data_IF_547531177932
#
_entry.id   IF_547531177932
#
_cell.length_a   1.000
_cell.length_b   1.000
_cell.length_c   1.000
_cell.angle_alpha   90.00
_cell.angle_beta   90.00
_cell.angle_gamma   90.00
#
_symmetry.space_group_name_H-M   'P 1'
#
loop_
_entity.id
_entity.type
_entity.pdbx_description
1 polymer ?
#
# COMPACT_ATOMS: atom_id res chain seq x y z
N UNK A 1 20.27 21.01 0.40
CA UNK A 1 20.65 19.61 0.85
C UNK A 1 19.57 19.38 -0.33
N UNK A 2 19.93 18.22 -1.91
CA UNK A 2 19.07 17.78 -2.22
C UNK A 2 17.83 17.09 -1.98
N UNK A 3 16.73 17.35 -2.38
CA UNK A 3 15.45 16.97 -2.02
C UNK A 3 15.50 15.17 -2.79
N UNK A 4 15.45 14.30 -1.74
CA UNK A 4 14.99 12.72 -1.92
C UNK A 4 13.65 12.71 -1.94
N UNK A 5 13.12 13.80 -2.58
CA UNK A 5 11.01 13.62 -2.60
C UNK A 5 10.52 12.15 -3.45
N UNK A 6 10.25 11.50 -2.32
CA UNK A 6 8.60 11.17 -2.77
C UNK A 6 8.63 10.80 -4.27
N UNK A 7 9.11 9.68 -4.61
CA UNK A 7 9.29 8.38 -5.63
C UNK A 7 8.39 7.36 -5.42
N UNK A 8 8.64 7.02 -4.60
CA UNK A 8 8.11 5.18 -4.22
C UNK A 8 6.54 5.32 -4.20
N UNK A 9 6.07 6.38 -4.24
CA UNK A 9 4.84 6.35 -4.01
C UNK A 9 3.87 6.16 -5.89
N UNK A 10 5.18 7.07 -6.34
CA UNK A 10 4.12 7.61 -7.91
C UNK A 10 4.51 6.74 -9.18
N UNK A 11 5.32 5.04 -8.81
CA UNK A 11 5.34 4.43 -10.13
C UNK A 11 4.09 3.23 -10.26
N UNK A 12 3.38 3.33 -9.08
CA UNK A 12 2.25 2.13 -9.15
C UNK A 12 1.03 2.55 -9.73
N UNK A 13 0.13 3.80 -10.28
CA UNK A 13 -0.67 3.35 -10.89
C UNK A 13 -0.19 4.69 -12.21
N UNK A 14 0.58 3.63 -12.88
CA UNK A 14 0.94 3.80 -14.36
C UNK A 14 -0.41 3.68 -15.39
N UNK A 15 -1.37 2.23 -14.82
CA UNK A 15 -2.08 2.17 -15.85
C UNK A 15 -3.92 1.88 -15.45
N UNK A 16 -4.35 3.27 -15.00
CA UNK A 16 -6.05 2.90 -14.61
C UNK A 16 -6.62 2.07 -15.93
N UNK A 17 -7.43 1.67 -15.46
CA UNK A 17 -8.19 0.95 -16.67
C UNK A 17 -9.78 1.29 -16.47
N UNK A 18 -10.37 2.23 -17.73
CA UNK A 18 -11.88 2.60 -17.78
C UNK A 18 -12.25 1.83 -18.44
N UNK A 19 -13.77 1.10 -18.44
CA UNK A 19 -14.53 0.79 -19.77
C UNK A 19 -16.11 1.67 -19.77
N UNK A 20 -15.46 1.73 -21.34
CA UNK A 20 -16.87 2.69 -22.08
C UNK A 20 -17.49 2.05 -22.76
N UNK A 21 -18.93 1.95 -22.72
CA UNK A 21 -19.66 1.03 -22.86
C UNK A 21 -20.18 2.30 -24.25
N UNK A 22 -20.38 1.26 -25.53
CA UNK A 22 -20.29 1.98 -26.41
C UNK A 22 -22.18 2.30 -26.79
N UNK A 23 -23.20 1.36 -26.11
CA UNK A 23 -24.56 1.51 -26.09
C UNK A 23 -25.28 3.05 -26.24
N UNK A 24 -24.26 3.65 -25.08
CA UNK A 24 -24.87 4.70 -24.71
C UNK A 24 -23.82 6.45 -25.30
N UNK A 25 -23.55 5.71 -26.96
CA UNK A 25 -23.15 6.84 -27.16
C UNK A 25 -24.00 7.25 -28.74
N UNK A 26 -23.69 8.80 -28.72
CA UNK A 26 -24.59 9.40 -29.91
C UNK A 26 -23.98 9.25 -31.07
N UNK A 27 -22.72 9.15 -31.19
CA UNK A 27 -21.59 9.03 -32.42
C UNK A 27 -20.90 7.74 -32.31
N UNK A 28 -21.13 6.42 -32.40
CA UNK A 28 -20.20 5.65 -32.39
C UNK A 28 -18.53 5.88 -33.55
N UNK A 29 -18.90 6.59 -34.57
CA UNK A 29 -17.60 6.86 -35.11
C UNK A 29 -16.91 7.59 -34.51
N UNK A 30 -17.09 8.56 -33.78
CA UNK A 30 -16.55 9.95 -33.01
C UNK A 30 -15.98 9.62 -31.47
N UNK A 31 -16.32 8.40 -31.16
CA UNK A 31 -15.72 7.64 -30.30
C UNK A 31 -14.32 7.12 -30.54
N UNK A 32 -14.33 6.50 -31.61
CA UNK A 32 -12.87 5.86 -32.20
C UNK A 32 -11.96 6.61 -32.59
N UNK A 33 -12.34 7.76 -32.68
CA UNK A 33 -11.46 9.24 -33.16
C UNK A 33 -11.13 9.52 -31.56
N UNK A 34 -12.19 9.79 -30.57
CA UNK A 34 -11.39 10.03 -29.31
C UNK A 34 -10.45 9.30 -28.37
N UNK A 35 -10.59 7.63 -28.59
CA UNK A 35 -10.45 6.93 -28.09
C UNK A 35 -8.81 6.31 -28.92
N UNK A 36 -8.29 7.44 -30.36
CA UNK A 36 -7.09 6.82 -30.98
C UNK A 36 -5.73 7.29 -30.17
N UNK A 37 -5.84 8.17 -29.12
CA UNK A 37 -4.86 8.49 -28.63
C UNK A 37 -4.63 7.65 -27.62
N UNK A 38 -5.13 6.87 -26.89
CA UNK A 38 -5.15 5.93 -25.86
C UNK A 38 -5.27 4.69 -26.08
N UNK A 39 -4.19 3.86 -25.09
CA UNK A 39 -4.38 2.37 -25.25
C UNK A 39 -5.60 1.95 -25.15
N UNK A 40 -5.81 1.03 -25.71
CA UNK A 40 -7.57 0.71 -25.53
C UNK A 40 -7.85 -0.68 -26.07
N UNK A 41 -8.57 -1.74 -25.70
CA UNK A 41 -9.41 -2.68 -26.09
C UNK A 41 -10.57 -2.96 -26.68
N UNK A 42 -10.98 -3.15 -27.90
CA UNK A 42 -12.75 -3.31 -27.90
C UNK A 42 -12.96 -4.63 -27.28
N UNK A 43 -14.21 -4.30 -26.47
CA UNK A 43 -15.25 -5.51 -26.15
C UNK A 43 -16.28 -5.86 -27.05
N UNK A 44 -16.68 -6.63 -26.82
CA UNK A 44 -18.84 -6.70 -27.44
C UNK A 44 -19.58 -5.72 -27.31
N UNK A 45 -19.26 -5.06 -26.30
CA UNK A 45 -19.98 -4.00 -25.76
C UNK A 45 -19.83 -2.59 -25.46
N UNK A 46 -17.98 -2.03 -25.97
CA UNK A 46 -17.35 -1.38 -25.19
C UNK A 46 -16.18 -1.41 -25.61
N UNK A 47 -15.18 -0.70 -25.21
CA UNK A 47 -13.93 0.15 -24.90
C UNK A 47 -13.46 -0.08 -23.27
N UNK A 48 -12.51 -0.87 -23.31
CA UNK A 48 -11.28 -0.78 -22.24
C UNK A 48 -10.01 0.07 -22.55
N UNK A 49 -9.86 1.37 -21.92
CA UNK A 49 -9.03 1.98 -21.82
C UNK A 49 -8.24 2.24 -20.68
N UNK A 50 -6.84 2.13 -21.13
CA UNK A 50 -5.74 1.89 -20.21
C UNK A 50 -4.69 3.24 -20.37
N UNK A 51 -4.73 3.30 -18.93
CA UNK A 51 -3.99 5.03 -19.28
C UNK A 51 -3.49 5.36 -17.76
N UNK A 52 -2.69 6.56 -17.83
CA UNK A 52 -2.16 7.63 -16.65
C UNK A 52 -3.67 7.98 -16.23
N UNK A 53 -4.06 9.25 -14.96
CA UNK A 53 -4.48 9.70 -14.32
C UNK A 53 -4.88 10.96 -14.83
N UNK A 54 -4.29 11.56 -15.71
CA UNK A 54 -4.16 13.04 -16.34
C UNK A 54 -4.79 12.18 -17.97
N UNK A 55 -4.55 11.11 -18.46
CA UNK A 55 -5.19 10.62 -19.88
C UNK A 55 -6.13 10.26 -19.58
N UNK A 56 -7.02 9.52 -18.48
CA UNK A 56 -7.92 9.36 -18.62
C UNK A 56 -9.11 10.40 -18.53
N UNK A 57 -8.75 11.22 -17.29
CA UNK A 57 -9.32 12.71 -16.87
C UNK A 57 -9.52 13.25 -18.17
N UNK A 58 -8.86 13.63 -19.24
CA UNK A 58 -9.00 13.95 -20.38
C UNK A 58 -9.57 13.65 -21.66
N UNK A 59 -9.54 11.73 -21.60
CA UNK A 59 -10.27 10.85 -22.27
C UNK A 59 -11.97 11.41 -21.59
N UNK A 60 -12.42 11.48 -20.39
CA UNK A 60 -13.62 11.22 -20.18
C UNK A 60 -14.44 13.10 -20.06
N UNK A 61 -13.34 13.84 -19.76
CA UNK A 61 -14.01 15.35 -21.14
C UNK A 61 -14.09 15.41 -21.91
N UNK A 62 -13.79 14.73 -23.25
CA UNK A 62 -13.80 14.14 -24.31
C UNK A 62 -15.12 13.55 -24.94
N UNK A 63 -15.27 12.36 -24.00
CA UNK A 63 -16.29 11.28 -24.19
C UNK A 63 -17.95 12.02 -23.35
N UNK A 64 -17.53 13.32 -22.67
CA UNK A 64 -18.90 14.30 -21.84
C UNK A 64 -19.45 14.44 -23.24
N UNK A 65 -18.83 15.35 -24.27
CA UNK A 65 -19.35 15.81 -25.14
C UNK A 65 -20.31 14.97 -26.65
N UNK A 66 -19.83 13.13 -26.57
CA UNK A 66 -20.57 12.41 -27.25
C UNK A 66 -21.41 11.49 -26.72
N UNK A 67 -21.32 11.01 -24.98
CA UNK A 67 -22.30 10.03 -24.02
C UNK A 67 -24.03 11.11 -23.88
N UNK A 68 -24.79 10.61 -24.36
CA UNK A 68 -26.05 10.35 -23.80
C UNK A 68 -26.08 11.33 -22.26
N UNK A 69 -26.67 12.06 -22.22
CA UNK A 69 -26.74 12.46 -20.82
C UNK A 69 -28.33 11.60 -20.29
N UNK A 70 -28.11 10.57 -20.25
CA UNK A 70 -28.80 10.09 -19.34
C UNK A 70 -28.75 8.28 -19.35
N UNK A 71 -28.85 7.36 -18.39
CA UNK A 71 -29.18 6.24 -17.86
C UNK A 71 -29.83 5.96 -16.73
N UNK A 72 -31.31 5.30 -16.78
CA UNK A 72 -31.36 5.13 -14.97
C UNK A 72 -30.73 4.45 -14.51
N UNK A 73 -29.55 3.85 -14.27
CA UNK A 73 -29.19 4.12 -12.73
C UNK A 73 -29.50 4.85 -11.77
N UNK A 74 -30.56 4.14 -11.02
CA UNK A 74 -31.44 4.86 -10.11
C UNK A 74 -30.62 6.39 -9.70
N UNK A 75 -32.30 7.17 -9.70
CA UNK A 75 -31.80 8.46 -8.96
C UNK A 75 -31.55 8.20 -7.48
N UNK A 76 -30.63 7.94 -7.00
CA UNK A 76 -30.09 7.13 -6.03
C UNK A 76 -28.56 8.02 -5.56
N UNK A 77 -28.70 8.60 -4.40
CA UNK A 77 -27.43 9.09 -3.97
C UNK A 77 -26.01 8.03 -3.98
N UNK A 78 -25.16 8.64 -4.20
CA UNK A 78 -23.84 7.94 -4.65
C UNK A 78 -24.30 7.35 -3.41
N UNK A 79 -23.53 6.11 -2.87
CA UNK A 79 -23.43 5.58 -1.80
C UNK A 79 -22.43 5.51 -0.79
N UNK A 80 -22.35 6.24 0.44
CA UNK A 80 -21.60 6.45 1.30
C UNK A 80 -20.16 5.34 1.45
N UNK A 81 -19.20 5.97 1.70
CA UNK A 81 -18.24 4.53 2.25
C UNK A 81 -17.68 4.65 3.62
N UNK A 82 -17.91 3.24 4.00
CA UNK A 82 -17.71 3.19 5.65
C UNK A 82 -15.73 3.43 5.62
N UNK A 83 -15.25 3.97 6.81
CA UNK A 83 -14.31 3.98 6.81
C UNK A 83 -13.56 4.41 8.43
N UNK A 84 -12.24 3.82 8.89
CA UNK A 84 -11.83 4.13 9.99
C UNK A 84 -11.37 5.85 10.29
N UNK A 85 -12.27 6.14 11.65
CA UNK A 85 -11.70 7.48 11.48
C UNK A 85 -9.96 7.56 11.80
N UNK A 86 -9.57 6.67 12.33
CA UNK A 86 -7.98 6.85 12.61
C UNK A 86 -7.40 6.79 10.85
N UNK A 87 -7.78 5.72 10.53
CA UNK A 87 -7.16 5.58 9.23
C UNK A 87 -7.30 6.70 8.10
N UNK A 88 -8.51 7.98 8.27
CA UNK A 88 -9.13 9.02 7.66
C UNK A 88 -8.51 9.99 7.98
N UNK A 89 -8.35 10.11 9.70
CA UNK A 89 -7.29 11.46 10.35
C UNK A 89 -6.08 11.57 9.52
N UNK A 90 -5.31 9.91 9.59
CA UNK A 90 -4.26 9.87 9.17
C UNK A 90 -4.24 10.47 7.41
N UNK A 91 -5.30 9.73 6.54
CA UNK A 91 -4.84 10.24 5.20
C UNK A 91 -5.04 11.66 5.11
N UNK A 92 -5.71 13.06 5.98
CA UNK A 92 -6.27 13.86 6.03
C UNK A 92 -5.04 14.85 6.08
N UNK A 93 -4.02 14.49 7.68
CA UNK A 93 -3.31 14.83 7.73
C UNK A 93 -1.50 14.79 6.90
N UNK A 94 -1.55 13.57 6.07
CA UNK A 94 -0.55 13.16 5.72
C UNK A 94 -0.44 12.67 4.49
N UNK A 95 -1.45 12.13 3.96
CA UNK A 95 -2.26 12.39 2.40
C UNK A 95 -2.64 13.41 1.68
N UNK A 96 -3.11 14.23 2.25
CA UNK A 96 -3.89 15.35 1.46
C UNK A 96 -3.67 15.78 0.15
N UNK A 97 -2.20 16.10 -0.36
CA UNK A 97 -2.20 15.87 -1.65
C UNK A 97 -2.41 14.62 -2.76
N UNK A 98 -2.59 13.50 -1.76
CA UNK A 98 -3.43 12.17 -2.95
C UNK A 98 -4.42 12.06 -2.63
N UNK A 99 -5.47 12.33 -1.48
CA UNK A 99 -6.70 13.09 -1.44
C UNK A 99 -7.37 13.84 -2.34
N UNK A 100 -6.30 15.05 -2.57
CA UNK A 100 -6.84 16.16 -3.24
C UNK A 100 -7.13 15.72 -5.29
N UNK A 101 -5.91 14.66 -5.56
CA UNK A 101 -5.94 13.93 -6.85
C UNK A 101 -6.46 13.19 -6.94
N UNK A 102 -6.94 12.64 -6.04
CA UNK A 102 -8.45 11.88 -6.38
C UNK A 102 -9.85 12.52 -6.10
N UNK A 103 -9.73 13.53 -5.66
CA UNK A 103 -10.89 14.43 -5.58
C UNK A 103 -11.16 15.64 -7.07
N UNK A 104 -10.07 16.23 -7.79
CA UNK A 104 -9.53 16.72 -8.77
C UNK A 104 -10.22 18.35 -8.45
N UNK A 105 -11.08 18.72 -9.57
CA UNK A 105 -11.36 19.91 -9.69
C UNK A 105 -12.77 19.72 -9.14
N UNK A 106 -13.75 18.88 -9.19
CA UNK A 106 -15.30 18.02 -9.38
C UNK A 106 -15.40 17.96 -8.20
N UNK A 107 -15.05 17.16 -7.38
CA UNK A 107 -15.37 16.83 -6.20
C UNK A 107 -14.76 17.03 -4.96
N UNK A 108 -15.48 16.58 -3.93
CA UNK A 108 -14.87 17.10 -2.80
C UNK A 108 -15.95 15.46 -1.61
N UNK A 109 -14.50 15.08 -0.72
CA UNK A 109 -14.99 13.70 -0.33
C UNK A 109 -14.71 14.62 1.38
N UNK A 110 -16.12 14.41 1.55
CA UNK A 110 -16.42 14.59 3.30
C UNK A 110 -17.32 13.99 4.36
N UNK A 111 -16.86 13.54 5.20
CA UNK A 111 -17.31 12.69 6.49
C UNK A 111 -18.99 13.19 6.35
N UNK A 112 -19.64 12.12 6.03
CA UNK A 112 -20.88 12.67 6.85
C UNK A 112 -21.26 12.59 8.24
N UNK A 113 -21.34 13.93 8.86
CA UNK A 113 -21.26 13.96 10.21
C UNK A 113 -22.85 13.22 11.11
N UNK A 114 -22.67 13.40 11.94
CA UNK A 114 -22.17 12.49 12.97
C UNK A 114 -22.71 11.31 13.60
N UNK A 115 -22.12 10.69 14.89
CA UNK A 115 -21.64 9.52 15.71
C UNK A 115 -20.88 8.93 16.10
N UNK A 116 -20.43 8.92 17.46
CA UNK A 116 -19.42 8.43 18.11
C UNK A 116 -19.19 7.11 17.78
N UNK A 117 -19.16 6.46 16.85
CA UNK A 117 -18.09 5.17 16.56
C UNK A 117 -16.76 4.99 15.81
N UNK A 118 -16.27 3.69 15.63
CA UNK A 118 -15.01 3.80 15.24
C UNK A 118 -15.04 3.56 13.89
N UNK A 119 -16.23 3.88 13.31
CA UNK A 119 -16.30 3.96 11.63
C UNK A 119 -17.32 4.72 11.09
N UNK A 120 -16.57 5.68 10.38
CA UNK A 120 -17.45 6.77 9.85
C UNK A 120 -17.45 6.37 8.61
N UNK A 121 -18.56 7.70 7.79
CA UNK A 121 -19.43 7.22 6.58
C UNK A 121 -18.30 8.57 5.56
N UNK A 122 -17.54 8.50 4.67
CA UNK A 122 -17.49 9.39 3.43
C UNK A 122 -18.56 9.33 2.42
N UNK A 123 -18.67 11.15 1.79
CA UNK A 123 -19.79 11.06 1.18
C UNK A 123 -19.11 11.86 -0.10
N UNK A 124 -19.35 11.99 -1.39
CA UNK A 124 -18.78 12.29 -2.57
C UNK A 124 -19.66 13.08 -3.07
N UNK A 125 -19.11 14.18 -3.32
CA UNK A 125 -20.54 15.85 -3.62
C UNK A 125 -19.46 16.64 -4.57
N UNK A 126 -20.26 16.41 -5.75
CA UNK A 126 -19.87 17.80 -6.49
C UNK A 126 -19.88 18.85 -6.91
N UNK A 127 -19.20 19.95 -6.92
CA UNK A 127 -18.88 20.97 -6.55
C UNK A 127 -19.54 22.12 -7.15
N UNK A 128 -20.15 21.67 -8.98
CA UNK A 128 -21.22 22.05 -9.61
C UNK A 128 -22.14 21.96 -9.29
N UNK A 129 -23.21 21.30 -8.33
CA UNK A 129 -24.47 20.76 -8.41
C UNK A 129 -25.14 19.87 -9.15
N UNK A 130 -24.76 19.20 -10.15
CA UNK A 130 -24.84 18.59 -11.33
C UNK A 130 -23.33 18.08 -11.94
N UNK A 131 -23.30 16.17 -11.70
CA UNK A 131 -22.47 15.85 -11.63
C UNK A 131 -23.30 14.58 -12.73
N UNK A 132 -22.35 13.82 -13.57
CA UNK A 132 -23.07 12.59 -13.96
C UNK A 132 -22.74 11.47 -12.60
N UNK A 133 -23.59 10.62 -12.86
CA UNK A 133 -23.41 9.89 -11.77
C UNK A 133 -22.35 8.92 -12.03
N UNK A 134 -21.93 8.74 -13.15
CA UNK A 134 -20.31 7.79 -13.78
C UNK A 134 -19.11 8.12 -12.80
N UNK A 135 -18.53 9.94 -12.78
CA UNK A 135 -17.78 10.79 -12.72
C UNK A 135 -17.73 9.98 -11.31
N UNK A 136 -18.90 10.31 -10.61
CA UNK A 136 -18.93 10.41 -8.74
C UNK A 136 -18.67 8.78 -8.65
N UNK A 137 -18.92 8.01 -9.39
CA UNK A 137 -18.07 6.46 -8.51
C UNK A 137 -16.73 6.31 -8.82
N UNK A 138 -16.58 6.98 -9.78
CA UNK A 138 -15.16 6.72 -10.70
C UNK A 138 -14.40 7.07 -9.33
N UNK A 139 -14.22 8.54 -9.03
CA UNK A 139 -13.50 9.32 -7.57
C UNK A 139 -13.67 8.21 -6.69
N UNK A 140 -15.06 7.87 -6.25
CA UNK A 140 -15.65 6.87 -5.25
C UNK A 140 -14.73 5.43 -5.18
N UNK A 141 -14.63 4.80 -6.15
CA UNK A 141 -13.58 3.62 -6.44
C UNK A 141 -11.99 3.92 -5.97
N UNK A 142 -11.62 5.04 -6.83
CA UNK A 142 -10.46 5.71 -6.21
C UNK A 142 -10.14 5.32 -5.16
N UNK A 143 -11.08 6.45 -4.34
CA UNK A 143 -10.86 7.02 -2.83
C UNK A 143 -10.75 5.50 -2.26
N UNK A 144 -11.78 4.24 -2.81
CA UNK A 144 -11.74 2.80 -1.47
C UNK A 144 -10.51 2.68 -1.63
N UNK A 145 -9.80 2.46 -3.08
CA UNK A 145 -8.61 1.78 -3.69
C UNK A 145 -7.72 2.45 -2.84
N UNK A 146 -7.12 3.45 -2.68
CA UNK A 146 -6.75 4.18 -2.03
C UNK A 146 -6.57 3.83 -0.46
N UNK A 147 -7.67 4.01 0.20
CA UNK A 147 -7.73 3.92 1.49
C UNK A 147 -7.37 3.00 1.66
N UNK A 148 -8.07 1.69 1.36
CA UNK A 148 -7.48 0.40 1.41
C UNK A 148 -5.99 -0.12 1.20
N UNK A 149 -5.45 0.51 0.24
CA UNK A 149 -3.86 0.57 0.43
C UNK A 149 -3.25 1.14 1.44
N UNK A 150 -4.25 2.54 1.71
CA UNK A 150 -3.16 3.37 3.08
C UNK A 150 -3.54 2.89 4.44
N UNK A 151 -4.99 2.18 4.90
CA UNK A 151 -5.07 1.22 5.19
C UNK A 151 -4.02 -0.32 5.74
N UNK A 152 -3.78 -0.72 4.50
CA UNK A 152 -2.86 -1.92 4.70
C UNK A 152 -1.61 -1.04 5.59
N UNK A 153 -1.07 -0.35 4.86
CA UNK A 153 0.53 -0.22 5.14
C UNK A 153 0.33 0.30 6.73
N UNK A 154 -0.43 1.26 7.29
CA UNK A 154 -1.10 1.71 8.31
C UNK A 154 -0.80 0.94 9.73
N UNK A 155 0.28 1.29 11.03
CA UNK A 155 0.52 0.91 12.26
C UNK A 155 -0.12 1.54 13.08
N UNK A 156 -0.96 1.40 13.82
CA UNK A 156 -1.13 2.28 15.13
C UNK A 156 -0.73 1.54 16.69
N UNK A 157 -0.01 2.30 17.11
CA UNK A 157 0.85 2.55 18.82
C UNK A 157 0.64 3.17 19.68
N UNK A 158 0.89 3.17 20.64
CA UNK A 158 0.81 3.64 21.56
C UNK A 158 2.06 3.82 22.59
N UNK A 159 2.85 5.80 22.87
CA UNK A 159 4.01 5.80 23.42
C UNK A 159 3.91 6.43 24.29
N UNK A 160 4.54 5.93 25.75
CA UNK A 160 4.23 6.99 26.90
C UNK A 160 5.53 8.04 26.16
N UNK A 161 5.35 9.27 26.08
CA UNK A 161 6.59 10.41 25.99
C UNK A 161 5.98 11.50 26.56
N UNK A 162 6.86 12.12 27.16
CA UNK A 162 7.37 14.05 27.88
C UNK A 162 6.39 14.77 26.54
N UNK A 163 5.73 15.99 26.82
CA UNK A 163 5.15 16.69 25.76
C UNK A 163 6.67 17.48 24.97
N UNK A 164 7.64 17.82 26.03
CA UNK A 164 9.19 18.27 25.28
C UNK A 164 9.63 17.14 24.29
N UNK A 165 9.16 16.25 24.71
CA UNK A 165 10.57 14.72 23.48
C UNK A 165 9.62 14.84 22.72
N UNK A 166 7.64 14.97 22.57
CA UNK A 166 6.95 14.89 21.45
C UNK A 166 7.30 15.69 20.39
N UNK A 167 8.00 16.80 20.57
CA UNK A 167 8.20 17.68 19.54
C UNK A 167 9.37 17.06 18.66
N UNK A 168 10.22 16.66 19.51
CA UNK A 168 10.99 15.88 18.90
C UNK A 168 11.09 14.83 17.80
N UNK A 169 10.13 14.11 18.60
CA UNK A 169 9.65 12.43 17.46
C UNK A 169 9.00 12.95 16.06
N UNK A 170 8.05 14.32 16.42
CA UNK A 170 7.21 15.07 15.22
C UNK A 170 8.48 15.06 14.31
N UNK A 171 9.14 16.11 14.67
CA UNK A 171 10.36 16.49 13.75
C UNK A 171 11.38 15.30 13.01
N UNK A 172 11.50 13.97 14.03
CA UNK A 172 12.04 13.14 13.48
C UNK A 172 11.49 12.47 12.53
N UNK A 173 10.31 11.83 12.87
CA UNK A 173 9.43 10.89 12.42
C UNK A 173 8.14 11.76 11.77
N UNK A 174 8.29 12.78 10.55
CA UNK A 174 7.20 13.50 10.32
C UNK A 174 6.00 12.93 9.45
N UNK A 175 6.19 11.59 9.35
CA UNK A 175 5.67 10.62 8.03
C UNK A 175 4.23 10.15 9.30
N UNK A 176 5.26 10.04 10.80
CA UNK A 176 4.00 9.81 11.83
C UNK A 176 2.81 10.90 12.28
N UNK A 177 1.79 10.32 12.45
CA UNK A 177 0.82 10.78 13.02
C UNK A 177 0.24 10.97 14.69
N UNK A 178 0.98 12.03 15.25
CA UNK A 178 0.58 11.87 16.87
C UNK A 178 -0.36 12.54 17.44
N UNK A 179 -1.36 11.69 18.02
CA UNK A 179 -2.87 12.16 18.74
C UNK A 179 -2.42 12.26 20.01
N UNK A 180 -2.55 13.00 21.39
CA UNK A 180 -2.66 12.88 22.29
C UNK A 180 -3.76 11.88 23.03
N UNK A 181 -3.91 11.16 23.87
CA UNK A 181 -4.59 10.15 24.38
C UNK A 181 -5.12 10.76 25.62
N UNK A 182 -6.56 10.97 25.92
CA UNK A 182 -7.19 11.88 27.06
C UNK A 182 -7.97 10.65 28.22
N UNK A 183 -7.07 9.58 28.42
CA UNK A 183 -7.31 8.72 29.14
C UNK A 183 -6.74 8.71 30.88
N UNK A 184 -5.73 9.42 30.93
CA UNK A 184 -5.40 9.44 31.84
C UNK A 184 -4.25 10.60 32.05
N UNK A 185 -4.50 11.58 33.78
CA UNK A 185 -3.74 13.22 34.19
C UNK A 185 -2.06 12.21 34.32
N UNK A 186 -2.11 11.07 35.15
CA UNK A 186 -0.99 10.31 35.61
C UNK A 186 0.05 9.83 34.42
N UNK A 187 -0.12 9.58 33.26
CA UNK A 187 0.79 9.28 32.19
C UNK A 187 0.43 9.82 31.10
N UNK A 188 0.68 11.02 30.35
CA UNK A 188 0.39 11.44 28.90
C UNK A 188 0.98 10.21 28.03
N UNK A 189 0.09 9.44 27.20
CA UNK A 189 -0.12 8.60 26.27
C UNK A 189 0.09 9.49 25.34
N UNK A 190 0.64 9.00 24.07
CA UNK A 190 0.44 9.51 22.86
C UNK A 190 -0.07 8.32 22.04
N UNK A 191 -0.95 8.07 21.16
CA UNK A 191 -1.29 7.66 20.11
C UNK A 191 -0.93 8.11 18.90
N UNK A 192 0.04 6.63 18.30
CA UNK A 192 1.24 7.39 17.29
C UNK A 192 0.60 6.22 16.28
N UNK A 193 -0.03 7.14 14.90
CA UNK A 193 -0.57 6.03 13.63
C UNK A 193 0.61 6.62 12.40
N UNK A 194 1.36 5.38 11.45
CA UNK A 194 1.77 5.76 10.37
C UNK A 194 1.88 4.60 9.68
N UNK A 195 3.10 4.74 8.23
CA UNK A 195 3.52 3.21 7.88
C UNK A 195 4.47 2.41 9.13
N UNK A 196 4.01 1.09 8.91
CA UNK A 196 4.88 -0.01 9.21
C UNK A 196 6.26 0.57 9.45
N UNK A 197 6.87 0.48 8.69
CA UNK A 197 8.50 0.99 8.30
C UNK A 197 8.97 2.06 9.42
N UNK A 198 7.61 3.15 9.65
CA UNK A 198 7.87 4.27 10.36
C UNK A 198 7.76 3.98 11.86
N UNK A 199 7.22 3.17 11.73
CA UNK A 199 6.42 2.61 13.42
C UNK A 199 7.90 1.97 14.16
N UNK A 200 8.05 1.01 13.09
CA UNK A 200 9.25 0.10 13.75
C UNK A 200 10.68 1.01 14.24
N UNK A 201 11.08 1.71 13.37
CA UNK A 201 12.10 2.95 12.86
C UNK A 201 11.55 3.60 14.37
N UNK A 202 10.32 4.40 14.90
CA UNK A 202 10.19 5.39 16.23
C UNK A 202 10.34 4.02 17.14
N UNK A 203 9.49 2.54 17.50
CA UNK A 203 10.46 1.68 18.45
C UNK A 203 11.89 1.19 18.70
N UNK A 204 12.37 1.36 17.69
CA UNK A 204 13.42 1.13 18.01
C UNK A 204 14.29 2.31 18.73
N UNK A 205 14.25 3.80 18.23
CA UNK A 205 14.51 4.50 18.40
C UNK A 205 14.21 4.66 20.21
N UNK A 206 13.28 4.64 20.44
CA UNK A 206 12.72 4.92 21.60
C UNK A 206 13.38 4.16 22.62
N UNK A 207 13.65 2.44 22.02
CA UNK A 207 14.54 1.48 23.07
C UNK A 207 15.99 1.96 23.17
N UNK A 208 16.77 2.62 22.17
CA UNK A 208 17.79 2.95 22.53
C UNK A 208 17.96 4.37 23.61
N UNK A 209 16.74 4.94 24.08
CA UNK A 209 16.94 6.57 24.59
C UNK A 209 16.55 5.37 26.06
N UNK A 210 16.08 4.31 26.32
CA UNK A 210 16.22 3.56 28.39
C UNK A 210 17.02 3.45 28.59
N UNK A 211 17.16 4.09 29.32
CA UNK A 211 18.59 4.18 30.22
C UNK A 211 19.07 2.71 31.23
N UNK A 212 19.93 1.94 30.56
CA UNK A 212 19.97 0.34 31.41
C UNK A 212 20.23 1.19 33.23
N UNK A 213 20.11 0.38 34.13
CA UNK A 213 20.56 1.30 34.95
C UNK A 213 21.67 0.56 35.82
N UNK A 214 22.99 1.43 36.05
CA UNK A 214 24.54 1.19 36.95
C UNK A 214 25.22 0.50 36.25
N UNK A 215 26.25 1.02 36.14
CA UNK A 215 27.84 0.37 36.22
C UNK A 215 28.82 2.31 36.16
N UNK A 216 28.77 2.59 37.38
CA UNK A 216 29.36 3.66 37.47
C UNK A 216 30.66 4.32 37.09
N UNK A 217 30.97 5.53 37.08
CA UNK A 217 31.80 5.97 36.23
C UNK A 217 33.22 6.52 37.24
N UNK A 218 34.28 6.02 36.68
CA UNK A 218 35.97 6.26 37.32
C UNK A 218 36.74 7.48 36.54
N UNK A 219 36.57 8.21 37.15
CA UNK A 219 37.14 9.64 37.03
C UNK A 219 38.65 9.68 36.72
N UNK A 220 39.34 10.07 36.08
CA UNK A 220 40.71 10.93 35.99
C UNK A 220 40.93 11.73 34.23
N UNK A 221 40.77 13.03 34.39
CA UNK A 221 41.29 13.91 33.43
C UNK A 221 42.61 14.44 33.76
N UNK A 222 43.75 15.48 32.82
CA UNK A 222 43.19 15.80 31.83
C UNK A 222 44.31 16.33 30.83
N UNK A 223 44.06 17.65 29.82
CA UNK A 223 45.29 18.06 28.86
C UNK A 223 44.94 17.61 27.43
N UNK A 224 45.32 17.88 26.39
CA UNK A 224 45.10 19.81 25.60
C UNK A 224 44.37 20.23 24.61
N UNK A 225 43.94 21.36 24.42
CA UNK A 225 43.80 21.38 22.89
C UNK A 225 45.09 22.58 22.44
N UNK A 226 45.19 22.82 21.36
CA UNK A 226 44.94 23.83 20.99
C UNK A 226 44.48 23.49 19.51
N UNK A 227 43.59 23.75 18.38
CA UNK A 227 42.98 24.90 17.57
C UNK A 227 43.15 25.22 16.13
N UNK A 228 42.14 25.04 15.56
CA UNK A 228 42.47 25.83 14.11
C UNK A 228 42.95 25.57 12.98
N UNK A 229 42.58 25.21 12.03
CA UNK A 229 42.07 26.20 10.93
C UNK A 229 41.36 25.40 9.64
N UNK A 230 40.63 25.64 9.26
CA UNK A 230 39.87 25.88 8.03
C UNK A 230 40.93 26.60 6.77
N UNK A 231 41.09 26.19 5.69
CA UNK A 231 40.35 26.49 4.52
C UNK A 231 39.64 25.90 4.04
N UNK A 232 38.63 26.41 3.11
CA UNK A 232 37.78 26.26 2.01
C UNK A 232 38.31 25.92 0.37
N UNK A 233 37.11 25.83 -0.19
CA UNK A 233 37.61 25.09 -1.14
C UNK A 233 38.43 25.68 -2.65
N UNK A 234 39.19 24.44 -3.39
CA UNK A 234 39.43 24.61 -4.67
C UNK A 234 39.32 23.83 -5.30
N UNK A 235 37.79 24.55 -6.43
CA UNK A 235 37.46 23.78 -7.31
C UNK A 235 38.73 23.59 -8.52
N UNK A 236 39.02 21.78 -9.07
CA UNK A 236 39.89 21.85 -9.48
C UNK A 236 38.92 20.67 -11.10
N UNK A 237 38.23 20.91 -12.12
CA UNK A 237 37.35 20.27 -12.97
C UNK A 237 38.70 19.62 -13.55
N UNK A 238 38.64 18.07 -13.15
CA UNK A 238 39.43 16.54 -13.71
C UNK A 238 37.72 16.45 -14.26
N UNK A 239 37.68 15.68 -15.47
CA UNK A 239 36.54 15.13 -16.21
C UNK A 239 37.21 13.52 -15.61
N UNK A 240 37.57 13.40 -14.36
CA UNK A 240 37.57 11.72 -14.33
C UNK A 240 36.12 10.93 -14.79
N UNK A 241 35.97 10.17 -15.27
CA UNK A 241 35.10 9.04 -15.60
C UNK A 241 34.29 8.81 -13.90
N UNK A 242 33.07 9.10 -13.83
CA UNK A 242 32.22 9.26 -12.99
C UNK A 242 32.31 8.35 -12.08
N UNK A 243 32.99 8.59 -11.50
CA UNK A 243 33.13 7.12 -10.71
C UNK A 243 31.98 6.90 -9.66
N UNK A 244 31.38 5.73 -10.18
CA UNK A 244 29.69 5.36 -9.80
C UNK A 244 30.16 5.04 -8.39
N UNK A 245 29.52 5.49 -7.61
CA UNK A 245 29.13 5.18 -6.03
C UNK A 245 28.53 4.25 -5.90
N UNK A 246 28.84 3.10 -5.17
CA UNK A 246 27.51 1.96 -4.50
C UNK A 246 26.52 2.86 -3.95
N UNK A 247 25.49 2.11 -3.99
CA UNK A 247 24.44 2.97 -3.02
C UNK A 247 24.25 2.60 -1.56
N UNK A 248 24.53 0.93 -1.46
CA UNK A 248 24.58 0.08 -0.60
C UNK A 248 26.13 0.41 0.94
N UNK A 249 27.36 0.46 0.41
CA UNK A 249 28.07 1.20 1.07
C UNK A 249 28.67 2.52 0.63
N UNK A 250 27.98 3.02 -0.17
CA UNK A 250 28.43 4.61 -0.30
C UNK A 250 29.57 5.23 -0.57
N UNK A 251 30.52 3.47 -1.25
CA UNK A 251 32.09 4.00 -1.81
C UNK A 251 32.15 3.56 -3.25
N UNK A 252 32.70 4.38 -3.79
CA UNK A 252 33.28 3.75 -4.94
C UNK A 252 32.84 2.32 -5.90
N UNK A 253 32.37 2.55 -6.49
CA UNK A 253 32.44 1.24 -7.20
C UNK A 253 33.89 0.83 -7.94
N UNK A 254 34.49 -0.19 -7.50
CA UNK A 254 35.55 -0.65 -8.45
C UNK A 254 35.01 -1.13 -9.57
N UNK A 255 35.72 -1.32 -11.01
CA UNK A 255 34.81 -1.56 -12.07
C UNK A 255 35.34 -3.81 -12.18
N UNK A 256 36.29 -4.20 -11.80
CA UNK A 256 36.18 -5.44 -11.21
C UNK A 256 35.18 -6.03 -10.19
N UNK A 257 34.71 -5.28 -9.56
CA UNK A 257 33.83 -5.79 -8.26
C UNK A 257 32.36 -5.21 -8.95
N UNK A 258 32.13 -4.55 -10.04
CA UNK A 258 30.89 -3.68 -10.44
C UNK A 258 30.21 -5.22 -10.70
N UNK A 259 28.63 -5.17 -10.55
CA UNK A 259 27.57 -5.68 -10.67
C UNK A 259 26.23 -4.74 -11.41
N UNK A 260 26.08 -4.24 -12.58
CA UNK A 260 25.15 -3.68 -13.08
C UNK A 260 23.54 -4.91 -13.13
N UNK A 261 22.52 -4.27 -12.75
CA UNK A 261 21.51 -5.34 -13.01
C UNK A 261 20.81 -5.00 -14.12
N UNK A 262 19.65 -5.70 -14.47
CA UNK A 262 18.87 -5.51 -15.57
C UNK A 262 18.15 -4.42 -16.25
N UNK A 263 17.77 -3.63 -14.82
CA UNK A 263 17.21 -1.98 -14.36
C UNK A 263 18.45 -1.37 -14.47
N UNK A 264 19.71 -1.47 -14.61
CA UNK A 264 20.61 -0.60 -14.80
C UNK A 264 21.28 0.41 -13.98
N UNK A 265 20.69 -0.13 -12.56
CA UNK A 265 21.39 0.09 -11.38
C UNK A 265 22.55 -0.65 -10.92
N UNK A 266 23.93 -0.33 -10.87
CA UNK A 266 25.21 -0.78 -10.37
C UNK A 266 25.59 -0.59 -9.14
N UNK A 267 26.48 -1.63 -8.73
CA UNK A 267 26.77 -2.39 -7.16
C UNK A 267 27.75 -2.81 -7.01
N UNK A 268 28.80 -3.06 -5.94
CA UNK A 268 29.35 -3.65 -5.66
C UNK A 268 28.89 -5.12 -6.04
N UNK A 269 29.49 -6.21 -5.96
CA UNK A 269 29.69 -7.34 -6.12
C UNK A 269 28.77 -8.35 -4.88
N UNK A 270 29.61 -8.10 -4.12
CA UNK A 270 29.36 -8.27 -2.44
C UNK A 270 28.50 -7.51 -1.69
N UNK A 271 28.08 -6.18 -1.66
CA UNK A 271 27.25 -5.75 -1.40
C UNK A 271 25.71 -5.89 -2.34
N UNK A 272 25.40 -6.31 -3.61
CA UNK A 272 24.40 -6.93 -4.36
C UNK A 272 24.21 -7.97 -4.14
N UNK A 273 25.31 -9.35 -3.40
CA UNK A 273 25.31 -10.82 -2.89
C UNK A 273 24.24 -10.70 -1.80
N UNK A 274 25.21 -9.53 -0.69
CA UNK A 274 24.12 -9.77 0.60
C UNK A 274 22.87 -9.22 0.77
N UNK A 275 22.67 -8.17 -0.23
CA UNK A 275 21.22 -7.34 -0.05
C UNK A 275 20.45 -8.89 -0.86
N UNK A 276 20.69 -9.42 -1.83
CA UNK A 276 19.43 -10.56 -2.02
C UNK A 276 19.66 -11.81 -1.96
N UNK A 277 20.56 -11.80 -0.46
CA UNK A 277 20.29 -12.88 0.35
C UNK A 277 19.68 -12.81 1.20
N UNK A 278 18.84 -11.62 1.52
CA UNK A 278 17.91 -10.97 2.56
C UNK A 278 16.78 -11.39 1.48
N UNK A 279 16.96 -10.10 0.40
CA UNK A 279 15.48 -10.26 -0.25
C UNK A 279 16.12 -10.13 -2.08
N UNK A 280 15.66 -10.47 -2.69
CA UNK A 280 16.33 -10.74 -4.45
C UNK A 280 15.42 -9.37 -4.91
N UNK A 281 15.57 -8.11 -4.58
CA UNK A 281 15.09 -7.22 -5.34
C UNK A 281 16.32 -6.32 -5.32
N UNK A 282 16.40 -5.13 -6.16
CA UNK A 282 17.36 -4.05 -6.81
C UNK A 282 17.16 -3.27 -5.30
N UNK A 283 18.02 -2.80 -4.86
CA UNK A 283 17.95 -1.91 -3.49
C UNK A 283 17.65 -0.55 -4.16
N UNK A 284 18.22 0.07 -5.54
CA UNK A 284 17.46 1.18 -5.67
C UNK A 284 15.85 1.27 -6.37
N UNK A 285 15.68 0.11 -7.58
CA UNK A 285 14.20 0.50 -7.74
C UNK A 285 13.44 -0.59 -7.34
N UNK A 286 13.38 -1.80 -6.61
CA UNK A 286 12.70 -2.35 -6.22
C UNK A 286 12.42 -3.38 -7.60
N UNK A 287 12.75 -3.54 -8.32
CA UNK A 287 13.10 -4.84 -9.43
C UNK A 287 13.16 -6.26 -8.72
N UNK A 288 12.29 -7.00 -8.99
CA UNK A 288 12.66 -8.19 -8.67
C UNK A 288 13.51 -9.70 -9.29
N UNK A 289 14.72 -9.64 -8.94
CA UNK A 289 15.51 -10.75 -9.69
C UNK A 289 15.59 -12.17 -9.25
N UNK A 290 14.93 -12.71 -8.19
CA UNK A 290 14.76 -13.92 -8.31
C UNK A 290 13.72 -14.37 -7.62
N UNK A 291 13.07 -15.62 -6.56
CA UNK A 291 11.71 -16.00 -6.48
C UNK A 291 11.95 -14.94 -5.19
N UNK A 292 11.26 -14.77 -4.49
CA UNK A 292 10.47 -14.21 -3.25
C UNK A 292 9.64 -15.08 -2.47
N UNK A 293 10.20 -15.21 -1.15
CA UNK A 293 9.84 -15.94 -0.46
C UNK A 293 9.40 -15.42 0.92
N UNK A 294 8.05 -15.51 1.16
CA UNK A 294 7.22 -14.88 2.63
C UNK A 294 8.31 -15.54 3.91
N UNK A 295 7.14 -14.80 5.02
CA UNK A 295 7.18 -14.81 6.62
C UNK A 295 6.14 -15.63 6.55
N UNK A 296 5.73 -16.32 6.65
CA UNK A 296 4.29 -17.24 6.55
C UNK A 296 4.59 -18.33 7.12
N UNK A 297 4.48 -18.32 8.42
CA UNK A 297 4.72 -19.39 9.53
C UNK A 297 4.20 -21.15 8.63
N UNK A 298 5.59 -21.69 9.26
CA UNK A 298 5.41 -23.34 8.73
C UNK A 298 4.22 -24.68 9.30
N UNK A 299 3.90 -25.06 9.10
CA UNK A 299 2.50 -26.03 9.61
C UNK A 299 1.58 -25.39 8.55
N UNK A 300 1.85 -24.68 8.20
CA UNK A 300 -0.08 -23.54 7.69
C UNK A 300 -0.88 -25.22 6.26
N UNK A 301 -1.86 -24.86 6.31
CA UNK A 301 -2.83 -25.84 5.60
C UNK A 301 -3.38 -24.70 4.70
N UNK A 302 -3.78 -25.08 3.19
CA UNK A 302 -4.49 -24.62 2.42
C UNK A 302 -5.62 -25.65 1.40
N UNK A 303 -6.62 -25.30 2.30
CA UNK A 303 -7.53 -26.66 1.38
C UNK A 303 -8.75 -25.82 0.97
N UNK A 304 -9.24 -26.69 -0.43
CA UNK A 304 -10.22 -25.82 -1.75
C UNK A 304 -10.95 -26.62 -1.99
N UNK A 305 -12.51 -25.99 -1.71
CA UNK A 305 -13.52 -26.89 -2.20
C UNK A 305 -14.31 -26.09 -3.67
N UNK A 306 -15.47 -26.58 -3.78
CA UNK A 306 -16.31 -26.09 -5.17
C UNK A 306 -17.38 -26.39 -4.43
N UNK A 307 -18.33 -25.29 -5.29
CA UNK A 307 -20.05 -25.55 -4.84
C UNK A 307 -20.60 -24.92 -5.53
N UNK A 308 -21.96 -25.19 -6.09
CA UNK A 308 -22.78 -24.66 -7.32
C UNK A 308 -23.51 -23.29 -6.79
N UNK A 309 -23.22 -22.66 -5.75
CA UNK A 309 -23.72 -21.39 -5.45
C UNK A 309 -22.87 -20.17 -5.72
N UNK A 310 -23.74 -19.32 -6.39
CA UNK A 310 -23.02 -18.25 -7.32
C UNK A 310 -22.95 -17.09 -6.29
N UNK A 311 -21.46 -16.24 -6.32
CA UNK A 311 -20.98 -15.42 -6.10
C UNK A 311 -21.98 -14.23 -6.44
N UNK A 312 -22.31 -12.83 -5.99
CA UNK A 312 -23.14 -11.65 -6.44
C UNK A 312 -22.28 -11.19 -7.40
N UNK A 313 -22.39 -10.98 -8.52
CA UNK A 313 -21.70 -10.64 -10.08
C UNK A 313 -21.26 -11.86 -10.79
N UNK A 314 -21.49 -12.66 -10.51
CA UNK A 314 -20.50 -14.47 -10.91
C UNK A 314 -21.60 -15.51 -11.14
N UNK A 315 -23.30 -14.78 -11.51
CA UNK A 315 -24.42 -15.90 -11.71
C UNK A 315 -24.22 -17.24 -12.33
N UNK A 316 -23.58 -17.08 -13.12
CA UNK A 316 -23.38 -18.14 -14.14
C UNK A 316 -22.29 -19.29 -13.65
N UNK A 317 -21.53 -19.00 -12.44
CA UNK A 317 -20.67 -19.45 -12.07
C UNK A 317 -20.77 -20.38 -10.52
N UNK A 318 -19.81 -21.19 -10.23
CA UNK A 318 -19.97 -21.57 -8.66
C UNK A 318 -19.09 -20.70 -8.10
N UNK A 319 -19.25 -21.11 -7.13
CA UNK A 319 -17.92 -20.44 -5.69
C UNK A 319 -16.78 -21.50 -5.50
N UNK A 320 -15.97 -21.19 -5.61
CA UNK A 320 -14.52 -21.93 -5.10
C UNK A 320 -14.35 -21.22 -3.32
N UNK A 321 -13.86 -21.87 -2.42
CA UNK A 321 -13.98 -21.61 -1.01
C UNK A 321 -12.40 -21.88 -0.79
N UNK A 322 -11.46 -21.19 -0.54
CA UNK A 322 -10.39 -21.46 0.03
C UNK A 322 -10.53 -21.52 1.86
N UNK A 323 -9.85 -22.74 2.24
CA UNK A 323 -9.82 -22.63 3.60
C UNK A 323 -8.37 -22.50 3.91
N UNK A 324 -7.80 -21.28 4.86
CA UNK A 324 -6.20 -21.46 5.19
C UNK A 324 -6.67 -21.73 7.08
N UNK A 325 -5.39 -22.49 7.64
CA UNK A 325 -4.95 -22.46 8.39
C UNK A 325 -3.82 -23.12 8.72
N UNK A 326 -3.25 -21.79 9.69
CA UNK A 326 -1.48 -21.45 10.46
C UNK A 326 -1.91 -21.90 12.04
N UNK A 327 -1.16 -22.91 12.53
CA UNK A 327 -1.35 -23.12 13.70
C UNK A 327 -0.31 -22.10 14.37
N UNK A 328 -0.71 -21.73 15.77
CA UNK A 328 0.60 -20.96 16.84
C UNK A 328 1.38 -21.74 17.23
N UNK A 329 2.51 -21.10 17.28
CA UNK A 329 3.92 -21.40 17.23
C UNK A 329 4.61 -20.38 17.93
N UNK A 330 6.05 -20.71 17.81
CA UNK A 330 7.64 -19.90 18.24
C UNK A 330 7.75 -18.87 16.85
N UNK A 331 7.98 -17.69 17.31
CA UNK A 331 8.35 -16.65 16.47
C UNK A 331 10.13 -17.34 15.96
N UNK A 332 10.45 -17.38 14.55
CA UNK A 332 11.66 -17.42 13.84
C UNK A 332 12.27 -16.47 13.55
N UNK A 333 13.90 -16.66 13.92
CA UNK A 333 14.70 -15.19 13.22
C UNK A 333 14.18 -14.22 12.13
N UNK A 334 13.21 -14.84 10.95
CA UNK A 334 12.64 -14.09 10.24
C UNK A 334 11.20 -13.09 10.46
N UNK A 335 10.92 -13.49 11.89
CA UNK A 335 9.93 -12.00 12.65
C UNK A 335 10.11 -11.75 13.56
N UNK A 336 9.13 -10.89 13.60
CA UNK A 336 9.47 -9.23 14.50
C UNK A 336 10.26 -9.33 15.67
N UNK A 337 10.09 -11.03 16.75
CA UNK A 337 10.10 -10.72 17.49
C UNK A 337 10.78 -12.41 18.02
N UNK A 338 11.64 -12.55 17.61
CA UNK A 338 12.60 -14.14 17.63
C UNK A 338 12.23 -14.82 19.18
N UNK A 339 11.99 -16.40 18.88
CA UNK A 339 11.66 -16.99 20.34
C UNK A 339 10.34 -16.55 21.00
N UNK A 340 9.57 -15.17 20.78
CA UNK A 340 8.19 -15.17 21.41
C UNK A 340 7.08 -15.76 20.81
N UNK A 341 6.04 -16.75 21.52
CA UNK A 341 5.21 -17.26 21.14
C UNK A 341 3.99 -16.12 20.33
N UNK A 342 4.06 -16.99 19.08
CA UNK A 342 2.56 -16.02 17.90
C UNK A 342 1.21 -16.92 18.41
N UNK A 343 -0.14 -16.47 18.12
CA UNK A 343 -1.55 -17.19 17.72
C UNK A 343 -1.51 -16.84 16.00
N UNK A 344 -2.23 -18.39 15.74
CA UNK A 344 -2.06 -18.71 14.81
C UNK A 344 -3.68 -17.92 14.06
N UNK A 345 -4.08 -18.61 12.69
CA UNK A 345 -5.02 -18.27 12.63
C UNK A 345 -5.69 -19.21 11.30
N UNK A 346 -7.25 -19.16 11.74
CA UNK A 346 -8.15 -19.87 10.58
C UNK A 346 -8.74 -18.42 9.81
N UNK A 347 -8.95 -18.62 8.47
CA UNK A 347 -9.60 -17.71 7.39
C UNK A 347 -9.72 -18.45 6.22
N UNK A 348 -11.17 -17.47 6.01
CA UNK A 348 -12.05 -18.37 4.53
C UNK A 348 -11.83 -17.45 4.00
N UNK A 349 -11.18 -17.72 2.10
CA UNK A 349 -11.50 -16.95 1.59
C UNK A 349 -12.74 -17.47 0.36
N UNK A 350 -13.21 -16.79 -0.63
CA UNK A 350 -14.24 -17.07 -1.82
C UNK A 350 -13.29 -16.46 -2.90
N UNK A 351 -13.61 -17.05 -4.14
CA UNK A 351 -13.59 -16.91 -5.55
C UNK A 351 -14.44 -17.25 -6.66
N UNK A 352 -14.89 -16.98 -7.41
CA UNK A 352 -16.27 -17.31 -8.66
C UNK A 352 -15.25 -18.39 -8.95
N UNK A 353 -16.04 -19.73 -9.35
CA UNK A 353 -15.44 -20.75 -10.18
C UNK A 353 -15.43 -20.43 -11.65
N UNK A 354 -15.09 -19.64 -12.35
CA UNK A 354 -14.81 -19.30 -13.50
C UNK A 354 -13.82 -19.61 -13.85
N UNK A 355 -13.10 -19.56 -15.17
CA UNK A 355 -12.24 -19.54 -15.47
C UNK A 355 -11.08 -18.45 -15.11
N UNK A 356 -11.30 -17.43 -14.75
CA UNK A 356 -10.66 -16.63 -14.38
C UNK A 356 -10.20 -16.49 -12.72
N UNK A 357 -11.13 -17.03 -11.96
CA UNK A 357 -11.39 -17.34 -10.87
C UNK A 357 -10.29 -18.31 -10.43
N UNK A 358 -10.14 -19.39 -11.53
CA UNK A 358 -9.20 -20.70 -11.20
C UNK A 358 -7.65 -20.11 -11.48
N UNK A 359 -7.80 -19.18 -12.63
CA UNK A 359 -6.70 -18.87 -12.98
C UNK A 359 -6.04 -17.92 -11.57
N UNK A 360 -6.60 -17.58 -10.80
CA UNK A 360 -6.00 -16.41 -9.51
C UNK A 360 -5.73 -17.46 -8.61
N UNK A 361 -6.95 -18.73 -8.41
CA UNK A 361 -6.81 -19.90 -7.41
C UNK A 361 -5.36 -20.33 -7.55
N UNK A 362 -4.76 -20.36 -8.86
CA UNK A 362 -3.38 -21.19 -9.19
C UNK A 362 -2.33 -20.21 -8.68
N UNK A 363 -2.34 -18.96 -8.85
CA UNK A 363 -1.16 -18.10 -8.25
C UNK A 363 -1.83 -18.08 -6.80
N UNK A 364 -2.51 -18.07 -5.91
CA UNK A 364 -2.39 -17.91 -4.42
C UNK A 364 -1.97 -19.13 -3.93
N UNK A 365 -2.30 -20.63 -4.71
CA UNK A 365 -1.22 -21.24 -3.98
C UNK A 365 -0.35 -21.17 -4.35
N UNK A 366 0.64 -20.62 -5.38
CA UNK A 366 2.13 -20.23 -5.48
C UNK A 366 2.43 -19.42 -4.58
N UNK A 367 1.76 -18.42 -4.36
CA UNK A 367 2.36 -17.50 -2.94
C UNK A 367 1.80 -18.05 -1.70
N UNK A 368 0.93 -18.90 -1.57
CA UNK A 368 0.81 -19.57 -0.54
C UNK A 368 2.26 -20.63 0.14
N UNK A 369 2.47 -21.09 -1.05
CA UNK A 369 3.95 -22.01 -1.15
C UNK A 369 5.05 -21.42 -0.86
N UNK A 370 5.13 -20.21 -1.23
CA UNK A 370 6.51 -19.20 -1.37
C UNK A 370 6.04 -18.73 0.15
N UNK A 371 5.28 -18.89 1.28
CA UNK A 371 4.98 -18.28 2.47
C UNK A 371 4.71 -16.55 2.17
N UNK A 372 4.11 -16.21 0.92
CA UNK A 372 3.35 -14.82 0.76
C UNK A 372 2.20 -14.51 1.04
N UNK A 373 1.56 -15.72 1.32
CA UNK A 373 -0.09 -15.08 2.12
C UNK A 373 -0.55 -14.69 3.26
N UNK A 374 0.52 -14.80 4.66
CA UNK A 374 0.61 -14.60 5.70
C UNK A 374 1.98 -14.07 5.96
N UNK A 375 2.18 -13.35 7.27
CA UNK A 375 3.24 -13.16 8.34
C UNK A 375 2.86 -13.19 9.67
N UNK A 376 3.82 -13.16 10.65
CA UNK A 376 3.61 -13.03 12.15
C UNK A 376 3.76 -11.34 12.24
N UNK A 377 2.57 -10.69 13.13
CA UNK A 377 3.04 -9.34 13.01
C UNK A 377 1.59 -8.72 13.77
N UNK A 378 1.72 -7.59 13.80
CA UNK A 378 -0.15 -7.01 14.06
C UNK A 378 -0.72 -6.81 13.37
N UNK A 379 -2.26 -6.87 13.82
CA UNK A 379 -3.66 -7.02 13.37
C UNK A 379 -4.02 -5.65 13.17
N UNK A 380 -3.96 -5.39 12.27
CA UNK A 380 -4.65 -3.94 11.94
C UNK A 380 -6.47 -3.99 12.75
N UNK A 381 -6.62 -4.94 12.23
CA UNK A 381 -8.46 -4.64 12.76
C UNK A 381 -8.32 -5.26 14.14
N UNK A 382 -7.47 -5.81 14.94
CA UNK A 382 -7.91 -6.14 15.90
C UNK A 382 -6.72 -5.45 17.46
N UNK A 383 -5.42 -4.80 16.73
CA UNK A 383 -4.76 -4.14 17.60
C UNK A 383 -3.66 -5.62 18.48
N UNK A 384 -3.37 -6.50 18.00
CA UNK A 384 -3.48 -7.32 18.29
C UNK A 384 -1.61 -7.56 18.13
N UNK A 385 -1.04 -7.84 18.68
CA UNK A 385 0.65 -8.31 18.68
C UNK A 385 0.86 -9.54 18.50
N UNK A 386 2.17 -9.86 17.42
CA UNK A 386 2.19 -11.50 17.74
C UNK A 386 1.46 -12.26 17.26
N UNK A 387 0.35 -12.06 16.12
CA UNK A 387 -0.32 -12.73 15.75
C UNK A 387 -0.35 -13.03 14.44
N UNK A 388 -0.82 -14.47 13.48
CA UNK A 388 -0.57 -14.38 12.11
C UNK A 388 -1.83 -13.36 11.30
N UNK A 389 -0.99 -12.50 10.57
CA UNK A 389 -1.90 -11.94 9.60
C UNK A 389 -2.00 -11.32 8.01
N UNK A 390 -3.13 -11.49 7.57
CA UNK A 390 -2.68 -11.08 5.67
C UNK A 390 -1.12 -10.57 5.74
N UNK A 391 -0.12 -11.02 3.90
CA UNK A 391 0.79 -10.26 3.66
C UNK A 391 0.58 -9.76 2.59
N UNK A 392 -0.54 -8.65 2.41
CA UNK A 392 -0.76 -7.82 1.40
C UNK A 392 -1.17 -8.26 0.09
N UNK A 393 -1.93 -9.26 0.05
CA UNK A 393 -2.52 -10.40 -0.67
C UNK A 393 -4.24 -10.06 -0.64
N UNK A 394 -4.71 -9.10 -1.10
CA UNK A 394 -6.01 -8.99 -0.48
C UNK A 394 -7.14 -10.36 -0.75
N UNK A 395 -7.80 -10.89 0.08
CA UNK A 395 -8.82 -12.00 0.05
C UNK A 395 -9.83 -12.04 0.51
N UNK A 396 -11.09 -12.25 -0.84
CA UNK A 396 -12.36 -11.63 -0.26
C UNK A 396 -12.84 -12.95 0.66
N UNK A 397 -12.87 -12.48 2.05
CA UNK A 397 -13.40 -12.90 3.67
C UNK A 397 -15.16 -13.57 3.56
N UNK A 398 -15.70 -13.05 2.74
CA UNK A 398 -17.61 -12.53 2.85
C UNK A 398 -17.77 -12.64 1.23
N UNK A 399 -18.70 -13.83 1.52
CA UNK A 399 -19.46 -13.72 -0.14
C UNK A 399 -20.67 -12.24 -0.67
N UNK A 400 -20.60 -11.44 0.41
CA UNK A 400 -21.39 -10.03 0.51
C UNK A 400 -20.83 -9.31 0.99
N UNK A 401 -21.52 -8.00 0.66
CA UNK A 401 -21.21 -6.19 1.11
C UNK A 401 -20.35 -6.20 0.44
N UNK A 402 -19.90 -6.50 -0.74
CA UNK A 402 -18.96 -5.39 -1.63
C UNK A 402 -17.50 -5.07 -1.10
N UNK A 403 -16.77 -4.60 -1.41
CA UNK A 403 -15.28 -4.52 -0.60
C UNK A 403 -15.20 -3.72 0.13
N UNK A 404 -15.91 -3.11 0.57
CA UNK A 404 -15.95 -2.23 2.17
C UNK A 404 -15.94 -3.75 3.23
N UNK A 405 -16.54 -4.24 2.68
CA UNK A 405 -16.50 -6.09 3.69
C UNK A 405 -16.04 -6.90 3.32
N UNK A 406 -15.21 -7.10 2.51
CA UNK A 406 -14.17 -7.71 2.27
C UNK A 406 -14.90 -9.14 0.88
N UNK A 407 -15.78 -8.76 0.82
CA UNK A 407 -16.69 -9.46 -0.15
C UNK A 407 -17.01 -9.32 -1.55
N UNK A 408 -18.44 -9.67 -1.92
CA UNK A 408 -18.99 -9.79 -3.45
C UNK A 408 -19.88 -8.72 -3.10
N UNK A 409 -20.63 -7.99 -4.48
CA UNK A 409 -19.92 -7.89 -5.67
C UNK A 409 -18.67 -6.92 -5.79
N UNK A 410 -17.68 -7.30 -6.04
CA UNK A 410 -16.69 -6.35 -6.80
C UNK A 410 -15.83 -7.03 -8.17
N UNK A 411 -16.18 -6.19 -8.93
CA UNK A 411 -15.76 -6.25 -10.38
C UNK A 411 -14.17 -6.35 -10.67
N UNK A 412 -14.21 -5.48 -9.97
CA UNK A 412 -12.25 -5.10 -10.12
C UNK A 412 -11.38 -6.26 -9.00
N UNK A 413 -11.86 -7.33 -8.36
CA UNK A 413 -11.19 -7.66 -7.22
C UNK A 413 -9.95 -8.53 -8.09
N UNK A 414 -10.48 -9.60 -8.92
CA UNK A 414 -9.94 -10.46 -9.86
C UNK A 414 -8.61 -9.81 -10.82
N UNK A 415 -8.45 -8.82 -11.05
CA UNK A 415 -7.70 -8.13 -11.39
C UNK A 415 -7.01 -7.12 -10.32
N UNK A 416 -7.05 -6.40 -9.64
CA UNK A 416 -6.16 -6.07 -8.45
C UNK A 416 -5.78 -7.47 -7.59
N UNK A 417 -6.52 -8.50 -7.53
CA UNK A 417 -5.19 -9.14 -6.35
C UNK A 417 -4.52 -10.08 -7.14
N UNK A 418 -4.41 -9.74 -8.82
CA UNK A 418 -3.46 -10.57 -9.90
C UNK A 418 -2.03 -9.24 -10.12
N UNK A 419 -2.69 -8.10 -9.97
CA UNK A 419 -1.67 -6.95 -9.81
C UNK A 419 -0.72 -6.83 -8.56
N UNK A 420 -1.49 -7.72 -7.26
CA UNK A 420 -0.67 -7.83 -5.99
C UNK A 420 -0.03 -8.67 -5.90
N UNK A 421 -0.26 -9.85 -6.77
CA UNK A 421 0.48 -11.07 -6.59
C UNK A 421 1.55 -11.03 -6.96
N UNK A 422 1.75 -10.22 -8.76
CA UNK A 422 2.48 -9.67 -9.53
C UNK A 422 3.54 -9.08 -8.85
N UNK A 423 2.99 -7.74 -7.94
CA UNK A 423 4.40 -7.33 -7.04
C UNK A 423 5.06 -8.39 -6.20
N UNK A 424 3.96 -9.01 -6.30
CA UNK A 424 4.86 -9.93 -5.22
C UNK A 424 5.93 -11.52 -5.61
N UNK A 425 5.82 -11.31 -7.16
CA UNK A 425 6.66 -11.92 -8.18
C UNK A 425 5.84 -13.33 -8.38
N UNK A 426 4.52 -12.98 -8.32
CA UNK A 426 4.10 -14.60 -8.65
C UNK A 426 2.81 -14.11 -10.23
N UNK A 427 3.22 -14.67 -10.84
CA UNK A 427 2.66 -14.18 -12.57
C UNK A 427 1.95 -16.08 -12.96
#
# INVERSE_FOLDING_TARGET
>A
MPNFSCRILYQIITDLTVQIDVTYCKDPGRIKKILRPYKHEKKAHGYIVRGTFEEVDQLMEKLSEVMHPTSPVTRGQIKPVDVSGVVMAYIKEKCDRELKKIEGNTFHIEPLHDNASSTEQVTFRSHQGSSEPVHADFVRQRFITFYQRTASDLQVTSVSVSPHHLRDLQRTFPRLLFEPTTTSPSRPEVTVTGPFLHIAQLKEFLSQKTPSPSKSPGNKGPADTPSSRTPGPSSTLSKDPEVEACPICMEAIENTEKETLRCKHSFCRDCLKRAFDYKPVCPTCGALYGTLTGTQPDGGSMDVTKSSSSLPGYQKYGTITINYYIPSGIQKEEHPHPGQPYEGASRTAYLPDSSEGNGVLKLLTRAFRQKLIFTVGHSTTSGRNNIVTWNDIHHKTSTHGGPTHYGYPDPDYLSRVRDELKVKGIE
#
